data_IF_565604502669
#
_entry.id   IF_565604502669
#
_cell.length_a   1.000
_cell.length_b   1.000
_cell.length_c   1.000
_cell.angle_alpha   90.00
_cell.angle_beta   90.00
_cell.angle_gamma   90.00
#
_symmetry.space_group_name_H-M   'P 1'
#
loop_
_entity.id
_entity.type
_entity.pdbx_description
1 polymer ?
#
# COMPACT_ATOMS: atom_id res chain seq x y z
N UNK A 1 17.93 -6.99 3.66
CA UNK A 1 16.79 -7.48 2.98
C UNK A 1 16.53 -8.66 3.30
N UNK A 2 15.42 -9.47 2.78
CA UNK A 2 14.76 -10.73 3.32
C UNK A 2 14.88 -11.46 2.48
N UNK A 3 15.10 -13.03 2.14
CA UNK A 3 14.42 -13.44 0.27
C UNK A 3 12.80 -12.66 0.09
N UNK A 4 12.23 -13.10 1.40
CA UNK A 4 10.59 -12.93 0.10
C UNK A 4 10.79 -11.35 -0.22
N UNK A 5 11.27 -10.18 1.08
CA UNK A 5 11.17 -8.75 -0.19
C UNK A 5 12.28 -8.58 -1.41
N UNK A 6 13.30 -9.20 -1.03
CA UNK A 6 14.23 -9.83 -2.40
C UNK A 6 13.40 -10.19 -3.75
N UNK A 7 12.70 -10.89 -3.86
CA UNK A 7 11.18 -11.39 -4.39
C UNK A 7 10.83 -10.54 -5.05
N UNK A 8 10.10 -9.73 -3.86
CA UNK A 8 9.15 -8.63 -4.53
C UNK A 8 9.56 -7.37 -5.23
N UNK A 9 10.60 -7.29 -4.64
CA UNK A 9 11.87 -5.80 -5.65
C UNK A 9 11.95 -6.97 -6.96
N UNK A 10 12.24 -8.08 -7.05
CA UNK A 10 12.52 -8.93 -8.26
C UNK A 10 11.02 -8.37 -9.29
N UNK A 11 9.80 -8.55 -8.95
CA UNK A 11 8.39 -8.69 -9.26
C UNK A 11 8.44 -7.11 -9.75
N UNK A 12 8.44 -6.18 -8.61
CA UNK A 12 8.44 -4.41 -9.09
C UNK A 12 9.26 -4.08 -9.73
N UNK A 13 10.86 -4.51 -9.96
CA UNK A 13 11.57 -4.36 -11.13
C UNK A 13 10.88 -5.02 -12.02
N UNK A 14 10.39 -5.69 -12.63
CA UNK A 14 9.58 -6.54 -13.70
C UNK A 14 8.55 -5.52 -14.35
N UNK A 15 7.58 -5.03 -13.29
CA UNK A 15 6.91 -4.15 -13.30
C UNK A 15 7.24 -2.61 -14.16
N UNK A 16 8.35 -2.26 -13.51
CA UNK A 16 8.62 -0.77 -14.02
C UNK A 16 9.92 -1.19 -15.30
N UNK A 17 10.49 -2.57 -15.32
CA UNK A 17 10.99 -2.52 -16.89
C UNK A 17 9.43 -2.50 -17.90
N UNK A 18 8.35 -3.00 -17.48
CA UNK A 18 7.65 -3.12 -18.40
C UNK A 18 6.60 -1.59 -18.70
N UNK A 19 6.25 -1.18 -17.47
CA UNK A 19 6.22 0.41 -17.19
C UNK A 19 6.96 1.44 -18.65
N UNK A 20 8.54 1.40 -18.42
CA UNK A 20 8.84 1.92 -19.19
C UNK A 20 9.27 1.94 -21.24
N UNK A 21 8.50 0.71 -21.19
CA UNK A 21 8.36 0.02 -22.27
C UNK A 21 7.18 1.15 -23.27
N UNK A 22 6.39 1.42 -22.02
CA UNK A 22 4.36 1.96 -22.25
C UNK A 22 5.03 3.25 -23.26
N UNK A 23 4.43 3.44 -24.37
CA UNK A 23 4.55 5.00 -25.28
C UNK A 23 3.48 5.64 -24.67
N UNK A 24 2.43 4.91 -24.21
CA UNK A 24 1.23 5.55 -24.11
C UNK A 24 0.60 5.18 -22.32
N UNK A 25 0.64 6.18 -21.43
CA UNK A 25 0.05 5.79 -20.23
C UNK A 25 -1.61 6.09 -19.99
N UNK A 26 -2.43 5.49 -20.71
CA UNK A 26 -4.02 5.86 -20.60
C UNK A 26 -4.70 5.40 -19.34
N UNK A 27 -5.26 6.26 -18.40
CA UNK A 27 -6.03 5.87 -17.49
C UNK A 27 -5.42 5.06 -16.44
N UNK A 28 -5.98 3.78 -16.58
CA UNK A 28 -6.17 2.90 -16.09
C UNK A 28 -4.54 1.49 -16.75
N UNK A 29 -3.77 2.13 -16.99
CA UNK A 29 -2.85 1.27 -18.13
C UNK A 29 -2.28 0.31 -16.79
N UNK A 30 -1.88 0.60 -15.55
CA UNK A 30 -1.66 -0.43 -14.94
C UNK A 30 -1.99 -1.64 -14.94
N UNK A 31 -3.78 -1.73 -14.76
CA UNK A 31 -3.92 -2.77 -14.77
C UNK A 31 -3.67 -3.75 -16.31
N UNK A 32 -2.81 -3.65 -17.02
CA UNK A 32 -2.22 -3.98 -18.23
C UNK A 32 -1.25 -4.73 -17.70
N UNK A 33 -0.59 -4.61 -17.12
CA UNK A 33 0.03 -5.77 -16.76
C UNK A 33 0.13 -7.24 -16.02
N UNK A 34 0.54 -7.70 -17.00
CA UNK A 34 -0.41 -9.58 -17.40
C UNK A 34 0.42 -10.55 -15.90
N UNK A 35 1.41 -9.67 -15.07
CA UNK A 35 2.22 -10.45 -14.18
C UNK A 35 1.85 -9.93 -12.71
N UNK A 36 0.78 -9.49 -12.20
CA UNK A 36 -0.28 -9.01 -11.09
C UNK A 36 0.32 -9.80 -9.99
N UNK A 37 -0.05 -10.94 -10.71
CA UNK A 37 -0.62 -12.66 -10.06
C UNK A 37 0.96 -12.91 -9.18
N UNK A 38 2.05 -11.99 -9.49
CA UNK A 38 3.36 -12.71 -9.30
C UNK A 38 3.42 -11.34 -8.15
N UNK A 39 2.80 -10.19 -8.45
CA UNK A 39 3.53 -9.31 -7.10
C UNK A 39 2.54 -9.22 -6.20
N UNK A 40 1.30 -10.19 -6.31
CA UNK A 40 0.30 -10.47 -5.09
C UNK A 40 0.94 -11.26 -4.31
N UNK A 41 1.16 -12.56 -5.15
CA UNK A 41 1.63 -13.99 -4.35
C UNK A 41 3.42 -13.28 -3.59
N UNK A 42 3.95 -12.34 -3.91
CA UNK A 42 5.09 -11.77 -3.55
C UNK A 42 4.88 -10.70 -2.12
N UNK A 43 3.87 -9.68 -2.05
CA UNK A 43 3.35 -9.49 -0.94
C UNK A 43 2.42 -10.11 0.06
N UNK A 44 1.98 -11.51 -0.30
CA UNK A 44 1.13 -12.35 0.71
C UNK A 44 2.92 -12.89 0.81
N UNK A 45 3.61 -13.02 0.79
CA UNK A 45 4.88 -13.89 1.44
C UNK A 45 5.20 -13.03 2.06
N UNK A 46 5.99 -11.80 1.57
CA UNK A 46 6.26 -11.04 2.93
C UNK A 46 5.22 -10.84 4.04
N UNK A 47 3.80 -10.41 3.80
CA UNK A 47 3.32 -10.49 5.43
C UNK A 47 3.04 -11.47 5.94
N UNK A 48 2.89 -12.73 4.85
CA UNK A 48 2.93 -13.91 6.00
C UNK A 48 3.72 -14.61 6.57
N UNK A 49 5.19 -14.10 5.92
CA UNK A 49 6.78 -14.82 6.96
C UNK A 49 7.87 -13.89 7.15
N UNK A 50 7.12 -12.69 7.07
CA UNK A 50 8.66 -11.58 7.52
C UNK A 50 7.85 -10.62 8.65
N UNK A 51 8.90 -11.43 10.36
CA UNK A 51 8.15 -10.49 11.01
C UNK A 51 8.42 -9.05 10.75
N UNK A 52 7.40 -7.85 11.32
CA UNK A 52 7.74 -6.53 10.81
C UNK A 52 8.56 -5.83 11.78
N UNK A 53 9.72 -6.71 12.58
CA UNK A 53 11.05 -6.07 13.18
C UNK A 53 11.80 -6.21 12.24
N UNK A 54 11.54 -7.39 11.48
CA UNK A 54 12.91 -7.16 10.43
C UNK A 54 12.84 -6.20 8.67
N UNK A 55 11.56 -5.79 8.96
CA UNK A 55 11.30 -4.82 7.36
C UNK A 55 11.92 -3.48 7.74
N UNK A 56 12.68 -3.02 6.82
CA UNK A 56 13.51 -1.84 6.78
C UNK A 56 13.18 -0.56 6.05
N UNK A 57 13.25 0.34 5.81
CA UNK A 57 12.30 1.51 5.30
C UNK A 57 12.24 1.14 3.87
N UNK A 58 13.49 0.34 3.13
CA UNK A 58 12.98 0.00 1.47
C UNK A 58 12.08 -0.21 1.85
N UNK A 59 11.62 -1.48 2.33
CA UNK A 59 10.73 -2.23 2.46
C UNK A 59 9.21 -2.37 2.60
N UNK A 60 8.75 -0.30 3.52
CA UNK A 60 7.92 -0.16 3.56
C UNK A 60 7.46 0.44 2.23
N UNK A 61 8.79 1.25 2.06
CA UNK A 61 8.69 1.86 0.42
C UNK A 61 7.74 1.04 -0.54
N UNK A 62 8.82 -0.49 -0.40
CA UNK A 62 8.51 -1.07 -1.31
C UNK A 62 6.83 -1.53 -1.75
N UNK A 63 6.45 -1.76 -0.46
CA UNK A 63 4.88 -2.28 -0.23
C UNK A 63 4.03 -1.26 -0.91
N UNK A 64 4.38 0.32 -0.40
CA UNK A 64 3.76 1.42 -0.56
C UNK A 64 3.85 1.70 -2.24
N UNK A 65 5.04 1.48 -2.44
CA UNK A 65 4.67 1.41 -4.47
C UNK A 65 3.77 0.53 -4.81
N UNK A 66 3.73 -1.25 -4.65
CA UNK A 66 2.92 -1.72 -5.09
C UNK A 66 1.76 -1.65 -4.61
N UNK A 67 0.83 -0.69 -3.44
CA UNK A 67 -0.22 -0.36 -2.88
C UNK A 67 -0.66 0.43 -4.09
N UNK A 68 -0.06 1.58 -4.22
CA UNK A 68 -0.13 2.79 -5.22
C UNK A 68 -0.55 2.31 -6.92
N UNK A 69 0.56 1.66 -7.49
CA UNK A 69 0.54 0.90 -8.65
C UNK A 69 -0.76 0.13 -8.41
N UNK A 70 -1.43 -1.00 -7.91
CA UNK A 70 -2.61 -1.11 -7.56
C UNK A 70 -3.84 -0.96 -7.40
N UNK A 71 -3.80 0.73 -7.28
CA UNK A 71 -4.42 1.63 -6.97
C UNK A 71 -6.46 1.10 -7.69
N UNK A 72 -6.13 0.76 -8.82
CA UNK A 72 -7.49 0.41 -9.85
C UNK A 72 -7.94 -0.88 -9.53
N UNK A 73 -7.83 -1.58 -8.63
CA UNK A 73 -8.02 -3.49 -8.48
C UNK A 73 -7.82 -3.61 -7.14
N UNK A 74 -7.12 -2.71 -5.88
CA UNK A 74 -6.53 -3.03 -4.73
C UNK A 74 -6.64 -3.86 -4.25
N UNK A 75 -6.49 -5.04 -4.71
CA UNK A 75 -5.66 -6.68 -4.50
C UNK A 75 -4.52 -6.60 -2.98
N UNK A 76 -3.76 -5.57 -3.47
CA UNK A 76 -2.82 -5.20 -2.27
C UNK A 76 -3.39 -4.89 -1.01
N UNK A 77 -4.10 -3.83 -1.17
CA UNK A 77 -5.02 -3.11 -0.12
C UNK A 77 -5.95 -4.40 0.64
N UNK A 78 -6.24 -5.32 -0.53
CA UNK A 78 -7.32 -6.53 0.20
C UNK A 78 -6.71 -7.19 1.29
N UNK A 79 -5.22 -7.86 0.60
CA UNK A 79 -4.20 -8.55 1.40
C UNK A 79 -3.42 -7.77 3.00
N UNK A 80 -3.44 -6.25 2.65
CA UNK A 80 -2.66 -5.43 3.69
C UNK A 80 -3.78 -5.42 4.77
N UNK A 81 -5.13 -4.99 4.65
CA UNK A 81 -6.70 -5.34 5.59
C UNK A 81 -6.55 -6.72 6.92
N UNK A 82 -5.86 -7.53 6.40
CA UNK A 82 -5.53 -9.23 6.40
C UNK A 82 -4.32 -9.04 7.76
N UNK A 83 -3.70 -7.80 7.94
CA UNK A 83 -2.73 -7.82 8.57
C UNK A 83 -2.53 -6.21 9.30
N UNK A 84 -3.51 -6.02 10.31
CA UNK A 84 -3.79 -4.81 10.55
C UNK A 84 -2.22 -4.17 10.80
N UNK A 85 -1.16 -4.63 11.88
CA UNK A 85 -0.10 -4.08 12.31
C UNK A 85 1.04 -3.81 11.29
N UNK A 86 1.01 -4.57 10.21
CA UNK A 86 1.77 -4.10 8.72
C UNK A 86 0.98 -2.64 8.26
N UNK A 87 -0.22 -2.56 8.04
CA UNK A 87 -1.09 -1.70 7.83
C UNK A 87 -0.50 -0.13 8.67
N UNK A 88 -1.04 -0.43 9.85
CA UNK A 88 -0.11 0.73 10.73
C UNK A 88 1.18 0.99 10.52
N UNK A 89 1.75 0.28 10.54
CA UNK A 89 3.08 0.37 10.11
C UNK A 89 3.43 1.13 8.83
N UNK A 90 2.66 0.71 7.74
CA UNK A 90 2.88 1.65 6.61
C UNK A 90 2.34 2.97 6.38
N UNK A 91 0.99 2.99 7.71
CA UNK A 91 0.66 4.30 7.72
C UNK A 91 2.05 5.79 7.90
N UNK A 92 2.72 4.85 9.25
CA UNK A 92 3.71 5.97 9.71
C UNK A 92 4.40 6.22 8.38
N UNK A 93 4.52 5.35 7.73
CA UNK A 93 5.25 5.96 6.64
C UNK A 93 4.59 6.65 5.53
N UNK A 94 3.68 6.50 5.38
CA UNK A 94 2.77 6.69 4.17
C UNK A 94 2.78 8.15 4.34
N UNK A 95 2.72 9.04 5.57
CA UNK A 95 3.01 10.24 5.87
C UNK A 95 4.33 11.68 5.28
N UNK A 96 5.13 10.03 4.76
CA UNK A 96 6.41 10.74 4.43
C UNK A 96 6.50 10.80 2.85
N UNK A 97 5.44 9.78 2.57
CA UNK A 97 5.62 9.32 1.35
C UNK A 97 5.25 9.72 -0.12
N UNK A 98 5.39 9.82 -1.16
CA UNK A 98 4.78 11.07 -2.14
C UNK A 98 3.74 10.78 -3.10
N UNK A 99 3.61 9.35 -3.12
CA UNK A 99 2.86 9.42 -4.15
C UNK A 99 0.76 8.90 -2.93
N UNK A 100 -0.12 10.00 -3.40
CA UNK A 100 -0.67 10.04 -2.80
C UNK A 100 -2.39 8.67 -3.07
N UNK A 101 -1.50 7.99 -4.03
CA UNK A 101 -2.19 6.71 -4.76
C UNK A 101 -2.52 5.78 -3.02
N UNK A 102 -1.06 5.80 -2.86
CA UNK A 102 -0.52 4.57 -1.45
C UNK A 102 -1.04 5.34 -0.56
N UNK A 103 -1.36 6.52 -0.40
CA UNK A 103 -1.77 7.18 0.82
C UNK A 103 -2.88 7.16 1.09
N UNK A 104 -4.17 7.18 0.27
CA UNK A 104 -5.56 7.47 0.41
C UNK A 104 -5.79 5.86 0.64
N UNK A 105 -5.23 4.67 0.04
CA UNK A 105 -5.39 3.64 0.26
C UNK A 105 -5.29 3.00 1.47
N UNK A 106 -4.22 3.24 1.99
CA UNK A 106 -3.89 3.48 3.72
C UNK A 106 -4.82 3.90 4.87
N UNK A 107 -5.44 5.07 4.25
CA UNK A 107 -6.28 6.09 5.14
C UNK A 107 -7.20 5.27 4.92
N UNK A 108 -8.37 4.40 3.67
CA UNK A 108 -9.07 3.60 3.56
C UNK A 108 -9.32 2.33 4.27
N UNK A 109 -8.09 1.91 4.36
CA UNK A 109 -7.35 0.15 5.21
C UNK A 109 -7.72 0.53 6.40
N UNK A 110 -6.95 1.55 7.17
CA UNK A 110 -7.21 1.81 8.34
C UNK A 110 -8.61 2.00 8.91
N UNK A 111 -9.40 1.91 8.22
CA UNK A 111 -11.35 2.49 8.06
C UNK A 111 -12.00 0.71 8.61
N UNK A 112 -11.09 -0.16 7.67
CA UNK A 112 -11.17 -1.39 7.66
C UNK A 112 -11.16 -2.39 8.88
N UNK A 113 -10.05 -1.75 9.64
CA UNK A 113 -10.04 -2.52 10.81
C UNK A 113 -10.59 -2.93 11.95
N UNK A 114 -10.67 -4.15 12.18
CA UNK A 114 -12.30 -4.24 12.71
C UNK A 114 -11.28 -3.93 14.35
N UNK A 115 -12.73 -3.09 15.37
CA UNK A 115 -12.10 -2.95 17.09
C UNK A 115 -11.01 -1.36 16.97
N UNK A 116 -11.41 -0.78 16.05
CA UNK A 116 -10.19 0.66 15.70
C UNK A 116 -9.93 0.87 17.52
N UNK A 117 -8.55 0.68 17.33
CA UNK A 117 -7.97 1.46 18.86
C UNK A 117 -7.71 3.10 18.43
N UNK A 118 -7.35 3.22 19.78
CA UNK A 118 -6.79 4.90 19.50
C UNK A 118 -5.92 5.06 18.20
N UNK A 119 -4.77 4.10 18.67
CA UNK A 119 -3.89 4.40 17.41
C UNK A 119 -4.35 4.50 16.55
N UNK A 120 -5.33 3.73 15.79
CA UNK A 120 -5.98 3.89 14.31
C UNK A 120 -6.92 5.00 14.24
N UNK A 121 -7.19 5.80 15.22
CA UNK A 121 -7.66 6.93 15.32
C UNK A 121 -6.79 8.58 15.14
N UNK A 122 -5.52 8.07 16.11
CA UNK A 122 -4.51 9.15 16.09
C UNK A 122 -3.84 9.22 14.16
N UNK A 123 -3.67 7.88 13.59
CA UNK A 123 -3.06 7.65 12.61
C UNK A 123 -4.33 8.35 10.98
N UNK A 124 -5.80 8.23 11.49
CA UNK A 124 -6.67 8.44 10.74
C UNK A 124 -6.88 9.63 10.98
N UNK A 125 -6.69 10.41 11.93
CA UNK A 125 -6.33 11.99 12.16
C UNK A 125 -5.17 12.65 11.63
N UNK A 126 -4.43 12.46 11.62
CA UNK A 126 -3.27 12.50 10.58
C UNK A 126 -3.19 12.93 8.94
N UNK A 127 -3.67 11.28 9.17
CA UNK A 127 -4.61 12.01 7.30
C UNK A 127 -5.71 12.64 6.89
N UNK A 128 -6.30 13.66 7.88
CA UNK A 128 -6.94 14.25 7.37
C UNK A 128 -6.50 15.61 7.43
N UNK A 129 -5.03 15.77 7.66
CA UNK A 129 -4.26 16.77 7.06
C UNK A 129 -3.46 16.39 6.08
N UNK A 130 -3.60 15.79 5.20
CA UNK A 130 -3.05 15.31 4.21
C UNK A 130 -3.09 16.91 3.31
N UNK A 131 -1.97 16.78 2.78
CA UNK A 131 -2.04 17.70 1.41
C UNK A 131 -3.11 17.51 -0.61
N UNK A 132 -3.85 15.76 -0.10
CA UNK A 132 -3.92 16.19 -1.15
C UNK A 132 -5.79 15.98 -0.72
N UNK A 133 -6.99 16.23 -1.31
CA UNK A 133 -8.01 15.94 -0.99
C UNK A 133 -8.63 14.68 -0.85
N UNK A 134 -8.24 14.29 -2.00
CA UNK A 134 -8.85 12.92 -2.24
C UNK A 134 -8.56 11.81 -0.92
N UNK A 135 -7.06 11.70 -0.62
CA UNK A 135 -6.43 11.27 1.17
C UNK A 135 -7.53 11.81 2.19
N UNK A 136 -7.74 13.12 2.14
CA UNK A 136 -8.34 13.75 3.66
C UNK A 136 -10.31 12.62 3.31
N UNK A 137 -10.65 12.97 2.15
CA UNK A 137 -11.80 12.57 1.55
C UNK A 137 -11.82 10.70 2.06
N UNK A 138 -10.95 9.72 2.10
CA UNK A 138 -11.18 8.91 2.07
C UNK A 138 -10.53 8.65 3.76
N UNK A 139 -9.98 9.21 4.65
CA UNK A 139 -9.52 9.04 5.65
C UNK A 139 -11.31 9.93 6.56
N UNK A 140 -11.77 10.71 5.75
CA UNK A 140 -12.73 11.60 6.35
C UNK A 140 -14.16 9.66 6.37
N UNK A 141 -14.29 8.88 5.07
CA UNK A 141 -14.95 8.09 5.19
C UNK A 141 -14.45 6.84 6.32
N UNK A 142 -13.10 6.59 6.41
CA UNK A 142 -12.90 5.77 7.35
C UNK A 142 -13.01 5.89 8.86
N UNK A 143 -13.13 7.30 8.90
CA UNK A 143 -13.19 7.58 10.59
C UNK A 143 -14.85 7.24 10.81
N UNK A 144 -15.84 8.04 9.62
CA UNK A 144 -17.33 7.90 9.47
C UNK A 144 -18.02 6.37 9.66
N UNK A 145 -16.91 6.07 9.13
CA UNK A 145 -17.50 3.86 8.92
C UNK A 145 -17.74 3.69 10.41
N UNK A 146 -16.92 3.79 11.50
CA UNK A 146 -16.37 3.27 12.85
C UNK A 146 -17.43 3.84 13.63
#
# INVERSE_FOLDING_TARGET
MNNYFKNLTSEINSFKNWEDKLTDKSKEWETEYLHWDRIYLAVNKVLRYVPLNEWEIVDDELLLYALARDNEVENVLQLLIEYPEALKRLAYRAFSYEDYEARWQVAFGLGEIENKCDEVQELLTKFLQDENEYVRRRATFAIEKG
#
